data_IF_176834006244
#
_entry.id   IF_176834006244
#
_cell.length_a   1.000
_cell.length_b   1.000
_cell.length_c   1.000
_cell.angle_alpha   90.00
_cell.angle_beta   90.00
_cell.angle_gamma   90.00
#
_symmetry.space_group_name_H-M   'P 1'
#
loop_
_entity.id
_entity.type
_entity.pdbx_description
1 polymer ?
#
# COMPACT_ATOMS: atom_id res chain seq x y z
N UNK A 1 5.07 -10.85 -23.41
CA UNK A 1 6.34 -11.09 -22.88
C UNK A 1 6.26 -11.29 -21.38
N UNK A 2 7.05 -11.88 -20.59
CA UNK A 2 7.00 -12.28 -19.29
C UNK A 2 7.67 -10.88 -18.77
N UNK A 3 7.10 -9.94 -17.71
CA UNK A 3 8.34 -8.85 -17.29
C UNK A 3 8.94 -9.20 -16.30
N UNK A 4 9.47 -10.32 -15.78
CA UNK A 4 10.89 -10.86 -15.31
C UNK A 4 10.65 -12.51 -15.42
N UNK A 5 11.26 -13.16 -16.84
CA UNK A 5 11.41 -14.81 -16.79
C UNK A 5 11.71 -15.35 -15.42
N UNK A 6 10.73 -16.56 -15.15
CA UNK A 6 10.79 -17.27 -13.72
C UNK A 6 10.26 -16.72 -12.68
N UNK A 7 9.15 -15.23 -12.77
CA UNK A 7 8.58 -14.77 -11.43
C UNK A 7 7.18 -14.91 -11.94
N UNK A 8 6.12 -15.15 -10.98
CA UNK A 8 5.13 -14.52 -11.01
C UNK A 8 4.80 -12.96 -10.80
N UNK A 9 4.15 -12.70 -11.64
CA UNK A 9 3.80 -10.66 -11.08
C UNK A 9 2.35 -11.12 -10.67
N UNK A 10 2.69 -10.19 -9.25
CA UNK A 10 1.26 -9.91 -8.41
C UNK A 10 0.95 -9.03 -8.76
N UNK A 11 0.32 -8.12 -7.63
CA UNK A 11 -0.22 -6.72 -7.48
C UNK A 11 0.14 -5.87 -8.48
N UNK A 12 -0.08 -4.98 -9.34
CA UNK A 12 0.68 -3.78 -10.03
C UNK A 12 0.34 -1.94 -9.46
N UNK A 13 1.08 -1.39 -9.49
CA UNK A 13 0.82 0.33 -9.17
C UNK A 13 1.74 1.00 -10.13
N UNK A 14 1.12 1.53 -10.68
CA UNK A 14 1.60 2.90 -11.91
C UNK A 14 2.35 4.02 -11.24
N UNK A 15 3.06 4.68 -11.85
CA UNK A 15 3.66 6.22 -11.83
C UNK A 15 4.31 6.90 -13.24
N UNK A 16 3.59 7.77 -13.55
CA UNK A 16 3.34 8.64 -15.29
C UNK A 16 4.23 9.85 -14.95
N UNK A 17 5.68 9.36 -15.60
CA UNK A 17 6.52 10.59 -16.00
C UNK A 17 6.77 10.86 -17.47
N UNK A 18 5.93 12.42 -17.68
CA UNK A 18 6.14 12.84 -19.19
C UNK A 18 5.22 11.91 -19.90
N UNK A 19 5.49 11.17 -21.13
CA UNK A 19 5.33 10.05 -21.87
C UNK A 19 5.66 8.51 -21.05
N UNK A 20 6.56 8.22 -20.31
CA UNK A 20 6.53 7.19 -19.67
C UNK A 20 5.99 6.62 -18.43
N UNK A 21 5.05 5.53 -18.98
CA UNK A 21 4.32 4.74 -17.74
C UNK A 21 5.42 3.97 -16.68
N UNK A 22 5.37 4.18 -15.59
CA UNK A 22 6.92 3.29 -14.77
C UNK A 22 5.54 2.52 -14.04
N UNK A 23 5.94 0.90 -14.28
CA UNK A 23 4.63 -0.13 -13.62
C UNK A 23 5.57 -0.55 -12.62
N UNK A 24 5.17 -0.72 -11.08
CA UNK A 24 5.97 -0.94 -10.44
C UNK A 24 4.89 -2.78 -10.05
N UNK A 25 5.68 -3.79 -9.28
CA UNK A 25 4.16 -4.93 -9.53
C UNK A 25 5.82 -5.74 -8.32
N UNK A 26 4.68 -7.12 -7.79
CA UNK A 26 5.42 -7.93 -6.79
C UNK A 26 5.73 -8.84 -8.38
N UNK A 27 7.13 -9.09 -7.52
CA UNK A 27 7.43 -10.45 -8.22
C UNK A 27 8.01 -11.51 -7.29
N UNK A 28 7.63 -12.73 -7.51
CA UNK A 28 7.86 -13.55 -6.54
C UNK A 28 8.15 -14.90 -7.42
N UNK A 29 9.53 -15.60 -7.04
CA UNK A 29 9.96 -16.94 -7.24
C UNK A 29 9.23 -17.82 -8.23
N UNK A 30 8.91 -18.35 -9.25
CA UNK A 30 8.39 -19.36 -9.51
C UNK A 30 8.61 -20.92 -8.93
N UNK A 31 10.27 -20.70 -8.86
CA UNK A 31 11.18 -21.80 -7.92
C UNK A 31 10.53 -21.50 -6.36
N UNK A 32 10.70 -22.86 -5.67
CA UNK A 32 11.02 -22.82 -4.00
C UNK A 32 12.19 -22.99 -3.57
N UNK A 33 13.07 -22.46 -4.48
CA UNK A 33 14.74 -22.08 -4.07
C UNK A 33 14.80 -21.39 -2.98
N UNK A 34 15.05 -21.28 -2.21
CA UNK A 34 15.00 -20.27 -0.69
C UNK A 34 16.23 -19.09 -1.17
N UNK A 35 16.91 -19.03 -2.16
CA UNK A 35 18.00 -18.28 -2.60
C UNK A 35 17.53 -17.52 -4.09
N UNK A 36 16.30 -17.79 -4.26
CA UNK A 36 15.23 -16.87 -4.76
C UNK A 36 14.80 -15.73 -4.38
N UNK A 37 15.25 -14.36 -5.29
CA UNK A 37 14.68 -13.24 -4.60
C UNK A 37 13.26 -13.06 -5.05
N UNK A 38 12.95 -12.64 -3.60
CA UNK A 38 11.10 -11.41 -3.83
C UNK A 38 11.70 -9.93 -4.04
N UNK A 39 10.58 -9.15 -4.26
CA UNK A 39 10.66 -7.74 -4.40
C UNK A 39 9.43 -7.34 -5.13
N UNK A 40 9.85 -6.41 -5.63
CA UNK A 40 9.11 -5.10 -6.43
C UNK A 40 10.03 -5.11 -7.87
N UNK A 41 9.59 -5.46 -8.62
CA UNK A 41 9.49 -5.73 -10.48
C UNK A 41 9.55 -4.33 -10.83
N UNK A 42 10.01 -3.92 -12.04
CA UNK A 42 9.95 -2.69 -12.33
C UNK A 42 9.99 -2.57 -14.08
N UNK A 43 8.74 -2.35 -14.73
CA UNK A 43 8.93 -2.39 -16.33
C UNK A 43 8.24 -0.94 -16.49
N UNK A 44 8.74 -0.55 -17.94
CA UNK A 44 8.32 1.29 -18.33
C UNK A 44 7.66 0.38 -20.20
N UNK A 45 6.83 1.51 -20.41
CA UNK A 45 6.00 1.90 -21.33
C UNK A 45 5.93 2.91 -22.06
N UNK A 46 5.64 3.00 -23.01
CA UNK A 46 5.29 4.84 -23.61
C UNK A 46 3.74 3.98 -24.21
N UNK A 47 2.74 3.09 -24.52
CA UNK A 47 1.94 2.65 -25.22
C UNK A 47 0.86 1.76 -24.58
N UNK A 48 1.68 0.97 -22.79
CA UNK A 48 0.59 0.41 -22.12
C UNK A 48 0.27 -1.00 -22.95
N UNK A 49 1.03 -1.35 -23.88
CA UNK A 49 0.57 -2.61 -24.86
C UNK A 49 1.94 -3.22 -24.61
N UNK A 50 3.57 -2.65 -24.85
CA UNK A 50 4.48 -3.16 -24.61
C UNK A 50 5.35 -2.66 -23.60
N UNK A 51 6.10 -3.62 -22.90
CA UNK A 51 6.83 -3.26 -21.54
C UNK A 51 8.23 -3.64 -21.71
N UNK A 52 9.02 -2.46 -21.43
CA UNK A 52 10.59 -3.06 -21.11
C UNK A 52 10.53 -2.93 -19.78
N UNK A 53 11.16 -4.54 -19.36
CA UNK A 53 11.24 -4.69 -18.67
C UNK A 53 12.52 -3.76 -17.68
N UNK A 54 13.03 -3.25 -16.73
CA UNK A 54 14.27 -3.51 -16.16
C UNK A 54 14.65 -3.68 -14.83
N UNK A 55 16.05 -3.42 -14.05
CA UNK A 55 16.20 -4.09 -12.65
C UNK A 55 15.36 -4.18 -12.04
N UNK A 56 15.13 -4.81 -11.11
CA UNK A 56 13.73 -5.19 -9.89
C UNK A 56 14.22 -3.71 -9.53
N UNK A 57 13.11 -2.67 -8.89
CA UNK A 57 13.04 -1.72 -8.27
C UNK A 57 13.82 -2.00 -6.71
N UNK A 58 13.24 -2.86 -6.38
CA UNK A 58 13.84 -3.19 -5.16
C UNK A 58 13.29 -4.75 -4.45
N UNK A 59 14.69 -5.28 -3.98
CA UNK A 59 14.76 -6.78 -3.33
C UNK A 59 14.48 -6.90 -2.20
N UNK A 60 13.80 -8.02 -1.31
CA UNK A 60 14.59 -8.10 -0.13
C UNK A 60 15.68 -8.41 -0.18
N UNK A 61 16.58 -8.61 1.92
CA UNK A 61 17.64 -8.31 2.10
C UNK A 61 17.95 -9.82 1.74
N UNK A 62 19.48 -10.57 2.20
CA UNK A 62 19.51 -11.29 2.94
C UNK A 62 19.15 -11.96 3.71
N UNK A 63 18.81 -13.55 3.84
CA UNK A 63 18.16 -14.11 4.75
C UNK A 63 18.76 -13.78 6.41
N UNK A 64 19.98 -13.70 6.71
CA UNK A 64 20.60 -13.37 7.57
C UNK A 64 20.34 -12.02 8.26
N UNK A 65 19.46 -11.11 7.66
CA UNK A 65 19.27 -9.67 7.83
C UNK A 65 17.29 -9.72 8.29
N UNK A 66 17.03 -11.15 7.86
CA UNK A 66 15.25 -11.33 8.32
C UNK A 66 15.02 -10.57 9.96
N UNK A 67 14.46 -9.88 9.78
CA UNK A 67 14.39 -9.24 11.55
C UNK A 67 14.80 -7.93 11.77
N UNK A 68 15.16 -8.02 10.34
CA UNK A 68 15.29 -6.08 10.69
C UNK A 68 14.45 -5.53 9.43
N UNK A 69 13.91 -4.20 10.11
CA UNK A 69 13.14 -3.68 8.80
C UNK A 69 13.17 -3.81 7.01
N UNK A 70 12.00 -4.07 6.68
CA UNK A 70 11.71 -4.25 4.97
C UNK A 70 12.93 -5.19 4.72
N UNK A 71 13.75 -6.04 5.28
CA UNK A 71 14.77 -7.29 5.22
C UNK A 71 13.69 -8.77 4.37
N UNK A 72 12.72 -8.62 4.88
CA UNK A 72 12.36 -9.74 4.48
C UNK A 72 11.19 -9.14 3.23
N UNK A 73 10.15 -10.35 3.22
CA UNK A 73 8.85 -10.11 2.06
C UNK A 73 8.53 -8.87 2.27
N UNK A 74 8.08 -8.08 0.91
CA UNK A 74 8.06 -6.73 0.45
C UNK A 74 6.42 -6.84 -0.60
N UNK A 75 5.55 -5.56 0.12
CA UNK A 75 4.05 -5.90 -0.77
C UNK A 75 3.70 -4.66 -0.95
N UNK A 76 2.71 -4.58 -1.90
CA UNK A 76 2.35 -3.50 -2.52
C UNK A 76 2.73 -2.05 -1.81
N UNK A 77 2.60 -0.97 -2.80
CA UNK A 77 2.24 0.12 -1.98
C UNK A 77 2.33 1.96 -3.45
N UNK A 78 3.31 2.20 -3.56
CA UNK A 78 2.78 3.43 -4.08
C UNK A 78 4.13 4.56 -4.83
N UNK A 79 4.07 5.58 -5.51
CA UNK A 79 5.16 5.81 -5.75
C UNK A 79 4.62 7.76 -5.68
N UNK A 80 5.64 8.47 -4.98
CA UNK A 80 5.53 9.97 -5.43
C UNK A 80 6.37 10.68 -5.66
N UNK A 81 6.36 11.72 -6.05
CA UNK A 81 7.37 13.25 -6.18
C UNK A 81 7.18 13.85 -5.45
N UNK A 82 8.84 14.10 -4.41
CA UNK A 82 8.69 15.30 -3.73
C UNK A 82 9.63 15.84 -3.22
N UNK A 83 9.80 17.01 -3.45
CA UNK A 83 11.25 17.92 -3.34
C UNK A 83 12.49 17.36 -4.25
N UNK A 84 12.07 17.14 -5.81
CA UNK A 84 12.59 16.99 -6.74
C UNK A 84 13.50 15.06 -6.91
N UNK A 85 12.70 14.15 -5.67
CA UNK A 85 13.03 12.88 -5.23
C UNK A 85 11.59 12.51 -5.74
N UNK A 86 11.83 11.07 -6.11
CA UNK A 86 10.74 9.88 -6.29
C UNK A 86 10.64 8.99 -5.08
N UNK A 87 10.01 8.90 -4.44
CA UNK A 87 9.65 7.93 -3.15
C UNK A 87 9.00 7.20 -3.61
N UNK A 88 9.28 5.86 -2.88
CA UNK A 88 7.98 4.69 -3.29
C UNK A 88 7.95 4.34 -2.27
N UNK A 89 6.75 4.23 -0.99
CA UNK A 89 6.48 3.77 -0.28
C UNK A 89 5.95 1.80 -0.27
N UNK A 90 6.07 1.49 0.78
CA UNK A 90 5.44 -0.01 0.55
C UNK A 90 5.64 -0.39 1.64
N UNK A 91 4.56 -1.65 1.71
CA UNK A 91 4.59 -2.48 2.91
C UNK A 91 5.80 -3.55 3.05
N UNK A 92 6.39 -3.52 4.53
CA UNK A 92 6.93 -4.87 4.71
C UNK A 92 6.56 -5.42 6.35
N UNK A 93 6.59 -6.59 6.48
CA UNK A 93 6.77 -7.47 7.91
C UNK A 93 8.27 -7.11 8.48
N UNK A 94 8.28 -7.21 9.83
CA UNK A 94 9.12 -6.73 10.68
C UNK A 94 9.61 -8.23 11.15
N UNK A 95 8.60 -9.24 11.16
CA UNK A 95 8.43 -10.84 11.46
C UNK A 95 9.03 -11.80 10.98
N UNK A 96 9.78 -12.61 10.88
CA UNK A 96 10.12 -13.96 9.75
C UNK A 96 8.96 -14.94 10.17
N UNK A 97 8.33 -14.72 11.26
CA UNK A 97 7.00 -15.12 11.69
C UNK A 97 5.10 -15.03 11.00
N UNK A 98 5.41 -13.35 9.96
CA UNK A 98 4.68 -12.70 9.29
C UNK A 98 3.38 -12.44 10.18
N UNK A 99 3.23 -12.46 11.57
CA UNK A 99 2.29 -12.41 12.62
C UNK A 99 2.50 -10.72 13.12
N UNK A 100 1.70 -10.15 12.40
CA UNK A 100 1.35 -9.20 13.47
C UNK A 100 1.97 -7.29 13.67
N UNK A 101 2.81 -7.36 12.72
CA UNK A 101 3.60 -5.94 12.67
C UNK A 101 4.16 -5.76 11.12
N UNK A 102 3.00 -5.45 10.15
CA UNK A 102 2.84 -4.53 9.17
C UNK A 102 3.80 -3.25 8.93
N UNK A 103 4.14 -2.68 8.74
CA UNK A 103 5.13 -1.66 8.57
C UNK A 103 5.57 -0.66 7.19
N UNK A 104 4.98 0.70 7.31
CA UNK A 104 5.44 1.53 5.82
C UNK A 104 6.95 1.68 6.06
N UNK A 105 7.60 1.58 5.23
CA UNK A 105 9.18 1.31 4.76
C UNK A 105 8.96 2.45 3.11
N UNK A 106 10.51 3.15 3.19
CA UNK A 106 10.44 3.82 2.22
C UNK A 106 11.41 3.80 1.40
N UNK A 107 11.33 3.95 -0.26
CA UNK A 107 13.13 3.62 -0.69
C UNK A 107 12.43 5.18 -1.55
N UNK A 108 13.96 5.42 -1.69
CA UNK A 108 14.26 6.97 -3.03
C UNK A 108 14.93 6.85 -3.88
N UNK A 109 14.63 7.45 -4.93
CA UNK A 109 15.09 7.70 -6.19
C UNK A 109 15.70 9.05 -6.76
N UNK A 110 16.63 8.98 -7.27
CA UNK A 110 16.29 10.61 -8.23
C UNK A 110 15.96 10.55 -9.67
N UNK A 111 15.75 9.05 -10.13
CA UNK A 111 16.19 9.28 -12.14
C UNK A 111 14.22 8.01 -12.10
N UNK A 112 14.23 7.44 -10.92
CA UNK A 112 12.80 6.14 -10.87
C UNK A 112 13.44 5.19 -11.08
N UNK A 113 14.35 4.82 -11.59
CA UNK A 113 15.17 3.61 -12.11
C UNK A 113 16.01 2.91 -10.54
N UNK A 114 17.15 3.84 -9.99
CA UNK A 114 18.25 3.42 -9.23
C UNK A 114 17.31 3.28 -7.92
N UNK A 115 16.74 2.91 -6.83
CA UNK A 115 16.46 2.87 -5.93
C UNK A 115 17.09 1.96 -4.66
N UNK A 116 16.97 3.41 -3.42
CA UNK A 116 18.00 2.81 -2.16
C UNK A 116 16.99 2.98 -1.43
N UNK A 117 16.86 1.70 -0.63
CA UNK A 117 15.82 2.04 1.05
C UNK A 117 16.43 3.22 2.20
N UNK A 118 15.47 3.70 2.60
CA UNK A 118 15.62 4.77 3.43
C UNK A 118 16.39 3.82 5.19
N UNK A 119 17.29 4.74 5.41
CA UNK A 119 18.41 3.89 6.38
C UNK A 119 17.62 3.98 7.70
N UNK A 120 16.83 5.10 7.60
CA UNK A 120 15.51 4.86 9.14
C UNK A 120 13.90 4.11 8.92
N UNK A 121 13.92 3.35 7.93
CA UNK A 121 13.11 2.51 8.08
C UNK A 121 12.62 1.68 9.08
N UNK A 122 11.44 1.80 9.72
CA UNK A 122 10.14 1.64 8.86
C UNK A 122 9.91 3.07 9.42
N UNK A 123 9.21 4.13 8.83
CA UNK A 123 8.61 5.15 8.76
C UNK A 123 7.58 5.36 9.34
N UNK A 124 6.38 4.23 9.55
CA UNK A 124 4.91 4.14 10.39
C UNK A 124 4.89 2.77 10.49
N UNK A 125 4.50 2.34 11.74
CA UNK A 125 3.61 1.48 12.03
C UNK A 125 1.96 1.64 12.72
N UNK A 126 1.45 0.90 12.88
CA UNK A 126 -0.06 1.12 13.72
C UNK A 126 0.27 1.74 15.13
N UNK A 127 -0.62 2.76 15.28
CA UNK A 127 -0.48 3.30 16.62
C UNK A 127 -1.69 2.76 17.33
N UNK A 128 -1.92 2.28 18.36
CA UNK A 128 -3.07 1.53 19.18
C UNK A 128 -3.61 3.04 19.75
N UNK A 129 -3.17 3.92 20.00
CA UNK A 129 -3.88 5.07 20.25
C UNK A 129 -5.02 5.10 19.57
N UNK A 130 -5.09 5.08 18.05
CA UNK A 130 -5.83 5.11 16.86
C UNK A 130 -6.69 4.31 16.24
N UNK A 131 -5.45 3.17 16.59
CA UNK A 131 -6.07 1.85 15.50
C UNK A 131 -5.99 0.67 16.11
N UNK A 132 -6.93 -0.46 15.84
CA UNK A 132 -6.90 -1.73 16.31
C UNK A 132 -5.52 -2.62 15.62
N UNK A 133 -4.87 -2.75 17.16
CA UNK A 133 -4.03 -4.12 17.03
C UNK A 133 -4.51 -5.46 16.72
N UNK A 134 -3.64 -6.26 16.42
CA UNK A 134 -4.06 -7.66 16.33
C UNK A 134 -5.02 -8.10 17.63
N UNK A 135 -5.87 -8.47 17.24
CA UNK A 135 -7.05 -9.36 18.14
C UNK A 135 -7.48 -10.02 17.85
N UNK A 136 -7.93 -11.30 18.96
CA UNK A 136 -8.28 -12.82 18.50
C UNK A 136 -9.40 -12.67 17.62
N UNK A 137 -10.15 -11.68 18.60
CA UNK A 137 -11.87 -11.49 18.14
C UNK A 137 -11.90 -11.31 16.68
N UNK A 138 -10.74 -10.42 15.93
CA UNK A 138 -11.13 -9.96 14.81
C UNK A 138 -11.01 -11.42 13.80
N UNK A 139 -10.11 -12.85 13.92
CA UNK A 139 -9.75 -13.20 12.85
C UNK A 139 -9.03 -12.99 11.81
N UNK A 140 -8.92 -11.10 11.60
CA UNK A 140 -8.53 -10.60 11.06
C UNK A 140 -6.76 -10.04 11.12
N UNK A 141 -6.08 -10.39 9.67
CA UNK A 141 -4.43 -9.83 10.19
C UNK A 141 -4.81 -8.48 10.34
N UNK A 142 -3.42 -8.10 10.81
CA UNK A 142 -3.30 -6.68 10.91
C UNK A 142 -3.12 -5.83 9.98
N UNK A 143 -4.19 -4.62 9.47
CA UNK A 143 -4.39 -4.09 8.98
C UNK A 143 -3.23 -2.49 9.18
N UNK A 144 -2.25 -2.63 8.61
CA UNK A 144 -1.14 -1.10 8.59
C UNK A 144 -0.58 -1.59 7.20
N UNK A 145 -0.82 -1.79 6.42
CA UNK A 145 -0.58 -1.93 4.78
C UNK A 145 -1.06 -1.21 3.83
N UNK A 146 -0.10 -1.17 2.54
CA UNK A 146 -0.65 -0.74 1.04
C UNK A 146 -0.34 0.83 1.49
N UNK A 147 0.54 1.24 1.30
CA UNK A 147 0.70 2.62 1.46
C UNK A 147 0.12 3.74 0.28
N UNK A 148 -0.38 4.43 0.58
CA UNK A 148 -0.79 5.32 -0.64
C UNK A 148 -0.48 6.81 -0.50
N UNK A 149 0.97 6.93 -1.34
CA UNK A 149 1.52 8.44 -0.73
C UNK A 149 0.72 10.02 -2.31
N UNK A 150 0.13 10.71 -0.88
CA UNK A 150 -0.10 11.97 -1.64
C UNK A 150 -0.57 12.99 -0.78
N UNK A 151 0.35 14.41 -1.55
CA UNK A 151 0.51 15.52 -1.06
C UNK A 151 -0.84 16.21 -0.80
N UNK A 152 -0.91 17.15 -0.13
CA UNK A 152 -1.94 17.98 0.31
C UNK A 152 -1.28 19.16 1.30
N UNK A 153 -1.95 20.26 1.29
CA UNK A 153 -1.53 21.06 1.88
C UNK A 153 -0.39 21.55 2.41
N UNK A 154 0.80 21.09 1.40
CA UNK A 154 2.31 21.10 1.75
C UNK A 154 3.10 20.19 2.74
N UNK A 155 2.40 19.08 3.02
CA UNK A 155 2.36 18.14 3.90
C UNK A 155 2.43 16.85 2.79
N UNK A 156 3.77 15.71 3.01
CA UNK A 156 3.15 14.55 2.33
C UNK A 156 2.17 13.77 3.31
N UNK A 157 1.21 12.98 3.14
CA UNK A 157 0.45 11.77 4.10
C UNK A 157 0.71 10.29 3.48
N UNK A 158 0.34 9.55 3.90
CA UNK A 158 -0.40 8.34 3.42
C UNK A 158 -1.00 7.99 3.92
N UNK A 159 -2.01 7.05 3.18
CA UNK A 159 -2.90 5.70 3.41
C UNK A 159 -2.66 5.03 3.79
N UNK A 160 -3.09 3.90 4.72
CA UNK A 160 -2.67 2.41 4.75
C UNK A 160 -4.01 1.92 4.87
N UNK A 161 -4.46 0.65 4.53
CA UNK A 161 -5.54 -0.21 5.01
C UNK A 161 -5.20 -0.61 6.75
N UNK A 162 -6.68 0.09 7.43
CA UNK A 162 -6.20 -0.20 8.29
C UNK A 162 -8.25 -0.23 9.47
N UNK A 163 -7.86 -0.60 10.99
CA UNK A 163 -9.40 -0.78 11.71
C UNK A 163 -9.08 0.24 12.51
N UNK A 164 -10.38 0.38 12.83
CA UNK A 164 -11.01 1.20 14.27
C UNK A 164 -10.60 0.02 15.44
N UNK A 165 -10.60 1.09 16.22
CA UNK A 165 -10.53 0.21 17.50
C UNK A 165 -11.97 -0.09 18.24
N UNK A 166 -13.06 0.41 17.79
CA UNK A 166 -14.02 0.15 18.32
C UNK A 166 -15.64 0.23 17.28
N UNK A 167 -16.72 -0.35 17.66
CA UNK A 167 -17.39 -0.17 16.81
C UNK A 167 -18.15 -1.98 16.35
N UNK A 168 -18.95 -2.26 15.74
CA UNK A 168 -19.09 -4.12 14.72
C UNK A 168 -17.96 -4.29 13.99
N UNK A 169 -17.57 -5.30 14.25
CA UNK A 169 -16.52 -6.08 13.89
C UNK A 169 -16.86 -5.76 12.61
N UNK A 170 -17.77 -5.92 11.94
CA UNK A 170 -18.14 -6.03 10.25
C UNK A 170 -18.09 -4.34 9.54
N UNK A 171 -18.14 -3.27 10.60
CA UNK A 171 -17.66 -1.96 10.23
C UNK A 171 -16.84 -1.20 10.59
N UNK A 172 -15.58 -2.00 11.28
CA UNK A 172 -14.24 -1.59 11.77
C UNK A 172 -13.41 -0.65 10.82
N UNK A 173 -13.45 -1.27 9.60
CA UNK A 173 -12.43 -1.02 9.06
C UNK A 173 -12.26 0.21 8.53
N UNK A 174 -10.84 0.85 8.20
CA UNK A 174 -10.84 2.63 7.99
C UNK A 174 -9.81 2.59 6.68
N UNK A 175 -9.05 3.57 6.95
CA UNK A 175 -7.90 3.77 6.43
C UNK A 175 -6.82 4.64 7.21
N UNK A 176 -5.69 3.99 7.61
CA UNK A 176 -4.31 4.44 8.72
C UNK A 176 -3.97 5.66 7.84
N UNK A 177 -3.93 6.93 8.88
CA UNK A 177 -3.17 8.07 8.18
C UNK A 177 -1.90 8.61 8.80
N UNK A 178 -1.21 8.51 8.42
CA UNK A 178 0.17 9.73 8.65
C UNK A 178 0.30 10.75 7.68
N UNK A 179 1.41 11.82 8.24
CA UNK A 179 1.85 12.56 7.71
C UNK A 179 3.28 13.14 8.13
N UNK A 180 4.30 13.22 6.61
CA UNK A 180 5.36 14.17 6.92
C UNK A 180 5.27 15.78 6.28
N UNK A 181 6.66 16.24 6.84
CA UNK A 181 7.60 17.09 5.75
C UNK A 181 8.34 17.02 4.48
N UNK A 182 9.67 16.10 5.66
CA UNK A 182 10.80 15.79 5.30
C UNK A 182 11.11 14.24 5.09
N UNK A 183 9.82 13.13 4.69
CA UNK A 183 9.56 11.98 4.28
C UNK A 183 10.62 10.96 5.44
N UNK A 184 11.15 11.51 6.80
CA UNK A 184 11.85 11.03 7.91
C UNK A 184 10.85 11.29 8.99
N UNK A 185 10.37 11.93 9.36
CA UNK A 185 9.46 12.38 10.83
C UNK A 185 8.15 12.29 10.39
N UNK A 186 7.26 11.28 10.55
CA UNK A 186 5.90 11.07 10.63
C UNK A 186 5.38 11.15 11.67
N UNK A 187 4.09 11.78 11.28
CA UNK A 187 3.58 11.48 12.52
C UNK A 187 2.01 10.80 12.31
N UNK A 188 1.45 9.65 12.93
CA UNK A 188 0.32 9.06 13.22
C UNK A 188 -0.75 9.83 13.37
N UNK A 189 -2.08 10.02 12.30
CA UNK A 189 -3.38 11.08 12.91
C UNK A 189 -4.65 9.50 12.94
N UNK A 190 -5.46 10.24 13.43
CA UNK A 190 -6.37 9.73 13.67
C UNK A 190 -7.33 9.49 12.45
N UNK A 191 -7.64 8.21 12.37
CA UNK A 191 -8.20 8.01 11.23
C UNK A 191 -9.52 9.10 10.16
N UNK A 192 -9.09 8.91 8.95
CA UNK A 192 -10.18 9.63 7.96
C UNK A 192 -11.46 9.28 8.41
N UNK A 193 -12.74 10.43 7.99
CA UNK A 193 -14.32 10.22 8.11
C UNK A 193 -14.55 8.98 6.71
N UNK A 194 -14.67 8.19 6.93
CA UNK A 194 -15.27 7.06 6.24
C UNK A 194 -16.68 6.38 7.15
N UNK A 195 -17.36 6.13 5.50
CA UNK A 195 -18.59 5.73 5.91
C UNK A 195 -18.22 4.08 6.73
N UNK A 196 -18.92 3.38 7.71
CA UNK A 196 -18.82 2.17 8.40
C UNK A 196 -19.29 1.05 7.36
N UNK A 197 -19.04 0.83 6.04
CA UNK A 197 -20.06 -0.02 5.49
C UNK A 197 -19.32 -1.80 5.55
N UNK A 198 -17.78 -1.40 5.63
CA UNK A 198 -16.90 -2.54 5.02
C UNK A 198 -16.45 -2.94 6.42
N UNK A 199 -15.79 -4.68 6.44
CA UNK A 199 -15.11 -5.34 7.26
C UNK A 199 -13.68 -4.98 7.12
N UNK A 200 -13.26 -4.76 5.52
CA UNK A 200 -12.13 -4.90 5.22
C UNK A 200 -12.10 -3.89 3.36
N UNK A 201 -11.20 -2.64 3.55
CA UNK A 201 -10.64 -1.93 2.30
C UNK A 201 -9.64 -2.62 2.56
N UNK A 202 -9.39 -2.53 0.45
CA UNK A 202 -8.20 -3.19 -0.02
C UNK A 202 -7.33 -2.38 -1.16
N UNK A 203 -6.00 -1.60 -0.47
CA UNK A 203 -5.47 -1.00 -2.07
C UNK A 203 -6.07 0.27 -1.92
N UNK A 204 -5.84 1.12 -0.95
CA UNK A 204 -6.76 2.40 -0.90
C UNK A 204 -6.08 3.28 -1.70
N UNK A 205 -6.83 4.10 -3.29
CA UNK A 205 -6.22 5.13 -3.77
C UNK A 205 -6.59 6.30 -4.01
N UNK A 206 -6.02 7.92 -3.83
CA UNK A 206 -6.75 8.84 -3.51
C UNK A 206 -6.40 9.43 -4.99
N UNK A 207 -7.69 10.34 -5.84
CA UNK A 207 -7.58 11.39 -7.02
C UNK A 207 -8.00 12.23 -6.80
N UNK A 208 -7.50 13.56 -6.96
CA UNK A 208 -8.26 14.43 -6.77
C UNK A 208 -8.34 15.65 -8.54
N UNK A 209 -9.86 15.62 -8.04
CA UNK A 209 -10.28 16.39 -9.52
C UNK A 209 -11.47 17.17 -9.09
N UNK A 210 -11.28 18.22 -9.93
CA UNK A 210 -12.13 19.33 -9.86
C UNK A 210 -12.89 19.97 -8.47
N UNK A 211 -12.24 19.68 -7.46
CA UNK A 211 -12.06 20.14 -6.12
C UNK A 211 -12.90 19.47 -5.44
N UNK A 212 -12.94 17.85 -5.75
CA UNK A 212 -13.00 16.64 -5.12
C UNK A 212 -12.11 15.59 -4.96
N UNK A 213 -12.18 14.82 -3.61
CA UNK A 213 -11.48 13.68 -3.89
C UNK A 213 -12.04 12.97 -3.83
N UNK A 214 -11.48 11.74 -4.49
CA UNK A 214 -12.13 10.29 -5.13
C UNK A 214 -11.01 9.50 -4.48
N UNK A 215 -11.96 8.07 -3.30
CA UNK A 215 -10.85 7.29 -2.97
C UNK A 215 -11.79 6.20 -3.48
N UNK A 216 -10.47 6.02 -4.40
CA UNK A 216 -10.56 4.23 -5.02
C UNK A 216 -10.36 3.27 -4.12
N UNK A 217 -10.88 2.24 -3.97
CA UNK A 217 -10.27 0.88 -3.41
C UNK A 217 -11.03 -0.51 -3.60
N UNK A 218 -10.69 -1.68 -3.57
CA UNK A 218 -11.10 -2.71 -3.97
C UNK A 218 -11.77 -2.73 -2.31
N UNK A 219 -13.07 -3.52 -2.83
CA UNK A 219 -13.53 -4.53 -1.71
C UNK A 219 -14.12 -5.68 -2.21
N UNK A 220 -13.93 -6.70 -1.67
CA UNK A 220 -14.50 -8.50 -1.88
C UNK A 220 -16.28 -7.96 -1.67
N UNK A 221 -16.65 -8.77 -2.33
CA UNK A 221 -18.31 -8.67 -2.01
C UNK A 221 -18.93 -8.93 -0.88
N UNK A 222 -18.13 -10.15 -0.02
CA UNK A 222 -18.37 -10.57 1.66
C UNK A 222 -17.90 -9.93 2.79
N UNK A 223 -17.10 -8.53 2.08
CA UNK A 223 -16.45 -7.53 3.41
C UNK A 223 -17.61 -6.81 3.47
N UNK A 224 -18.77 -6.52 2.95
CA UNK A 224 -19.51 -5.66 3.22
C UNK A 224 -20.29 -5.93 4.47
N UNK A 225 -20.54 -4.66 5.25
CA UNK A 225 -21.48 -4.74 6.29
C UNK A 225 -22.69 -5.53 6.19
N UNK A 226 -22.93 -6.17 7.03
CA UNK A 226 -24.17 -7.50 7.06
C UNK A 226 -25.31 -6.64 6.59
N UNK A 227 -25.68 -4.97 7.44
CA UNK A 227 -27.24 -4.03 7.11
C UNK A 227 -27.18 -3.30 5.57
N UNK A 228 -25.69 -2.74 5.28
CA UNK A 228 -25.56 -2.81 3.99
C UNK A 228 -25.71 -3.69 2.99
N UNK A 229 -25.37 -4.88 3.04
CA UNK A 229 -25.08 -5.88 2.13
C UNK A 229 -27.04 -6.35 1.91
N UNK A 230 -27.31 -5.96 2.97
CA UNK A 230 -29.16 -6.52 2.88
C UNK A 230 -29.85 -5.53 2.23
N UNK A 231 -29.48 -4.37 2.14
CA UNK A 231 -30.18 -3.30 1.39
C UNK A 231 -29.64 -3.29 0.02
N UNK A 232 -28.32 -3.76 -0.50
CA UNK A 232 -27.93 -3.58 -1.92
C UNK A 232 -27.68 -4.63 -2.27
N UNK A 233 -28.02 -6.00 -2.12
CA UNK A 233 -26.93 -7.25 -2.15
C UNK A 233 -27.49 -7.65 -3.58
N UNK A 234 -27.85 -6.90 -4.61
CA UNK A 234 -28.02 -7.63 -6.00
C UNK A 234 -26.76 -6.39 -6.84
N UNK A 235 -26.36 -5.70 -5.86
CA UNK A 235 -24.85 -4.95 -6.77
C UNK A 235 -24.13 -4.72 -6.38
N UNK A 236 -23.71 -5.50 -5.21
CA UNK A 236 -22.57 -5.74 -4.58
C UNK A 236 -21.66 -6.95 -5.45
N UNK A 237 -20.71 -6.88 -5.86
CA UNK A 237 -19.58 -7.74 -6.32
C UNK A 237 -18.12 -7.23 -5.70
N UNK A 238 -17.16 -8.18 -6.26
CA UNK A 238 -16.03 -7.96 -5.88
C UNK A 238 -15.31 -7.44 -6.70
N UNK A 239 -15.25 -5.63 -6.59
CA UNK A 239 -14.62 -5.04 -7.45
C UNK A 239 -13.91 -3.79 -7.03
N UNK A 240 -13.51 -2.72 -7.93
CA UNK A 240 -13.16 -1.35 -7.06
C UNK A 240 -14.70 -0.46 -7.14
N UNK A 241 -14.07 0.12 -5.86
CA UNK A 241 -15.27 1.58 -5.18
C UNK A 241 -14.99 2.45 -5.28
N UNK A 242 -15.45 3.60 -4.78
CA UNK A 242 -15.34 4.75 -4.99
C UNK A 242 -16.18 5.44 -3.40
N UNK A 243 -15.56 6.25 -2.81
CA UNK A 243 -16.04 7.53 -1.73
C UNK A 243 -15.61 8.28 -2.25
N UNK A 244 -16.25 9.50 -2.11
CA UNK A 244 -16.38 11.02 -2.96
C UNK A 244 -16.27 12.17 -1.39
N UNK A 245 -15.49 12.82 -1.68
CA UNK A 245 -15.22 13.80 -0.02
C UNK A 245 -15.05 15.22 -0.72
N UNK A 246 -15.21 16.53 -0.46
CA UNK A 246 -14.68 17.32 -0.60
C UNK A 246 -13.04 18.00 -0.07
N UNK A 247 -12.59 16.97 1.21
CA UNK A 247 -11.15 16.85 1.76
C UNK A 247 -10.55 15.34 1.08
N UNK A 248 -9.59 15.27 1.59
CA UNK A 248 -8.54 13.88 1.76
C UNK A 248 -9.03 13.71 3.51
N UNK A 249 -9.64 13.94 3.78
CA UNK A 249 -9.63 13.10 5.25
C UNK A 249 -11.72 13.18 5.79
#
# INVERSE_FOLDING_TARGET
MSLHASKHVGDTWYYVKEDIVHCFYLMTPTSENPLSLDGIGHAVSTDLARWDTLDPALLHDAIEKWGEPDAAHLAIGSVLQHEDRYWLAYTSNTSITRKNEAAVCLAVSDDLVNWEKATYNPVTRVDPVYYERWSVESEQSVHWCTPFLFSYDGWVYHYVCASRRNGPLDQRDTLGLARTKDMINWEVLPPPILEPILQSVDVPQLYAENGRFYLVFFAHQHNFARDFAAQHRSELTSTMYSMVSPTPF
#
